data_IF_897302322550
#
_entry.id   IF_897302322550
#
_cell.length_a   1.000
_cell.length_b   1.000
_cell.length_c   1.000
_cell.angle_alpha   90.00
_cell.angle_beta   90.00
_cell.angle_gamma   90.00
#
_symmetry.space_group_name_H-M   'P 1'
#
loop_
_entity.id
_entity.type
_entity.pdbx_description
1 polymer ?
#
# COMPACT_ATOMS: atom_id res chain seq x y z
N UNK A 1 -6.42 11.17 22.64
CA UNK A 1 -4.74 10.46 22.42
C UNK A 1 -4.63 9.71 21.11
N UNK A 2 -5.24 8.67 20.88
CA UNK A 2 -5.12 7.73 20.06
C UNK A 2 -4.90 8.27 18.91
N UNK A 3 -5.69 9.10 17.89
CA UNK A 3 -5.30 9.66 16.95
C UNK A 3 -4.35 10.12 16.61
N UNK A 4 -3.86 11.15 17.79
CA UNK A 4 -2.33 11.97 17.31
C UNK A 4 -1.44 10.48 17.40
N UNK A 5 -1.74 9.74 18.02
CA UNK A 5 -0.78 8.27 18.13
C UNK A 5 -0.39 8.25 16.62
N UNK A 6 -1.69 7.38 16.03
CA UNK A 6 -1.29 6.87 14.68
C UNK A 6 -1.55 7.90 13.76
N UNK A 7 -1.58 8.90 13.54
CA UNK A 7 -0.64 10.45 13.08
C UNK A 7 0.50 10.35 12.86
N UNK A 8 0.98 10.25 13.63
CA UNK A 8 2.58 10.40 14.05
C UNK A 8 3.41 8.81 14.01
N UNK A 9 2.47 7.81 13.81
CA UNK A 9 3.26 6.22 12.92
C UNK A 9 2.73 6.53 11.66
N UNK A 10 2.31 7.25 11.07
CA UNK A 10 1.76 6.95 9.47
C UNK A 10 2.84 6.86 8.43
N UNK A 11 4.12 8.28 9.05
CA UNK A 11 5.00 8.35 7.81
C UNK A 11 5.99 7.57 7.99
N UNK A 12 6.38 6.72 9.10
CA UNK A 12 7.30 5.72 9.13
C UNK A 12 6.20 3.73 8.74
N UNK A 13 5.09 3.87 8.83
CA UNK A 13 4.63 2.31 8.74
C UNK A 13 3.39 2.91 6.92
N UNK A 14 2.69 3.32 7.33
CA UNK A 14 1.86 3.59 5.92
C UNK A 14 1.86 4.70 5.07
N UNK A 15 2.27 5.56 5.01
CA UNK A 15 2.71 6.21 4.01
C UNK A 15 4.17 5.81 2.57
N UNK A 16 4.78 5.31 3.52
CA UNK A 16 5.97 4.69 2.55
C UNK A 16 6.19 3.61 2.05
N UNK A 17 5.07 2.61 2.32
CA UNK A 17 4.81 1.73 1.61
C UNK A 17 3.54 2.19 0.47
N UNK A 18 2.88 2.97 0.47
CA UNK A 18 1.75 3.65 -0.50
C UNK A 18 2.84 4.51 -1.67
N UNK A 19 3.80 4.90 -1.18
CA UNK A 19 4.94 5.64 -1.51
C UNK A 19 5.66 4.81 -2.77
N UNK A 20 6.06 3.56 -2.16
CA UNK A 20 6.77 2.54 -2.81
C UNK A 20 6.13 2.06 -3.79
N UNK A 21 4.62 1.58 -3.46
CA UNK A 21 3.58 1.05 -4.61
C UNK A 21 3.27 2.45 -5.97
N UNK A 22 3.30 3.54 -5.41
CA UNK A 22 3.31 4.32 -6.39
C UNK A 22 4.30 4.67 -7.20
N UNK A 23 5.45 5.29 -6.46
CA UNK A 23 6.52 5.88 -7.53
C UNK A 23 7.17 4.73 -7.20
N UNK A 24 7.69 4.01 -6.45
CA UNK A 24 9.19 2.62 -7.16
C UNK A 24 8.31 2.04 -8.03
N UNK A 25 7.52 1.44 -7.61
CA UNK A 25 6.56 0.37 -8.65
C UNK A 25 6.09 0.65 -9.83
N UNK A 26 5.63 2.19 -9.94
CA UNK A 26 4.86 2.62 -11.16
C UNK A 26 3.35 2.43 -11.01
N UNK A 27 2.84 2.08 -10.22
CA UNK A 27 1.39 1.86 -10.00
C UNK A 27 0.38 3.34 -9.79
N UNK A 28 0.34 4.24 -11.28
CA UNK A 28 -0.27 4.87 -11.30
C UNK A 28 -1.75 4.85 -11.77
N UNK A 29 -2.34 3.35 -12.11
CA UNK A 29 -3.82 3.68 -12.75
C UNK A 29 -4.16 1.59 -12.64
N UNK A 30 -5.47 1.45 -11.77
CA UNK A 30 -6.00 0.56 -11.69
C UNK A 30 -6.24 -0.15 -13.21
N UNK A 31 -6.26 -1.71 -12.99
CA UNK A 31 -6.15 -1.91 -14.37
C UNK A 31 -7.61 -2.61 -14.90
N UNK A 32 -8.46 -2.74 -13.55
CA UNK A 32 -9.68 -3.45 -13.57
C UNK A 32 -10.89 -1.98 -13.34
N UNK A 33 -12.05 -2.27 -13.53
CA UNK A 33 -13.10 -1.39 -13.41
C UNK A 33 -14.03 -2.03 -11.97
N UNK A 34 -14.21 -0.85 -11.30
CA UNK A 34 -15.30 -1.35 -10.21
C UNK A 34 -14.76 -1.78 -8.65
N UNK A 35 -15.52 -0.93 -7.96
CA UNK A 35 -14.88 -1.37 -6.60
C UNK A 35 -14.27 -2.77 -6.25
N UNK A 36 -14.87 -3.94 -5.92
CA UNK A 36 -14.29 -4.91 -5.91
C UNK A 36 -13.80 -5.36 -6.80
N UNK A 37 -13.36 -5.55 -8.08
CA UNK A 37 -11.99 -5.74 -8.81
C UNK A 37 -10.91 -4.41 -8.42
N UNK A 38 -11.12 -3.85 -7.85
CA UNK A 38 -10.11 -2.51 -7.66
C UNK A 38 -9.29 -3.14 -6.05
N UNK A 39 -10.57 -3.58 -5.31
CA UNK A 39 -10.46 -4.19 -3.94
C UNK A 39 -9.09 -5.62 -4.09
N UNK A 40 -9.26 -6.52 -4.95
CA UNK A 40 -8.53 -7.61 -5.64
C UNK A 40 -7.09 -7.06 -6.22
N UNK A 41 -6.78 -6.08 -6.53
CA UNK A 41 -5.36 -5.65 -7.16
C UNK A 41 -5.29 -4.93 -5.87
N UNK A 42 -5.41 -3.99 -5.26
CA UNK A 42 -4.41 -3.57 -3.95
C UNK A 42 -4.32 -4.83 -3.22
N UNK A 43 -5.16 -5.51 -2.78
CA UNK A 43 -4.70 -6.78 -1.72
C UNK A 43 -4.01 -7.44 -2.35
N UNK A 44 -3.13 -7.85 -4.25
CA UNK A 44 -2.23 -8.48 -4.02
C UNK A 44 -1.71 -8.00 -4.87
N UNK A 45 -1.13 -6.20 -4.63
CA UNK A 45 -0.24 -5.49 -4.64
C UNK A 45 0.47 -5.28 -2.97
N UNK A 46 -0.60 -5.28 -1.89
CA UNK A 46 0.00 -5.62 -0.72
C UNK A 46 0.83 -6.63 -0.16
N UNK A 47 0.17 -8.08 -0.60
CA UNK A 47 0.62 -9.47 -0.80
C UNK A 47 1.86 -9.48 -0.89
N UNK A 48 2.44 -9.03 -2.43
CA UNK A 48 3.44 -8.69 -2.98
C UNK A 48 4.30 -8.00 -2.10
N UNK A 49 3.88 -6.97 -1.89
CA UNK A 49 4.84 -6.02 -0.99
C UNK A 49 5.19 -6.42 0.36
N UNK A 50 4.36 -7.44 0.61
CA UNK A 50 4.82 -8.14 1.92
C UNK A 50 5.66 -9.52 2.16
N UNK A 51 5.42 -9.98 0.58
CA UNK A 51 6.69 -11.08 0.64
C UNK A 51 7.81 -10.50 0.10
N UNK A 52 7.82 -9.77 -0.91
CA UNK A 52 8.88 -8.86 -0.73
C UNK A 52 9.95 -8.29 0.84
N UNK A 53 9.38 -7.82 1.52
CA UNK A 53 9.87 -7.24 2.56
C UNK A 53 10.30 -8.91 3.70
N UNK A 54 9.55 -10.06 3.72
CA UNK A 54 9.97 -11.07 3.96
C UNK A 54 10.62 -11.69 3.34
N UNK A 55 11.03 -11.75 2.43
CA UNK A 55 12.62 -12.15 1.87
C UNK A 55 13.59 -11.52 2.06
N UNK A 56 13.95 -9.94 1.77
CA UNK A 56 14.90 -9.28 2.06
C UNK A 56 15.34 -9.22 3.99
#
# INVERSE_FOLDING_TARGET
QQGIKYRKQRPVDVEPVFAHIKANRGFKRFLLKGISKAEVEVGLLSIAHNLKKWKA
#
